data_IF_037243791227
#
_entry.id   IF_037243791227
#
_cell.length_a   1.000
_cell.length_b   1.000
_cell.length_c   1.000
_cell.angle_alpha   90.00
_cell.angle_beta   90.00
_cell.angle_gamma   90.00
#
_symmetry.space_group_name_H-M   'P 1'
#
loop_
_entity.id
_entity.type
_entity.pdbx_description
1 polymer ?
#
# COMPACT_ATOMS: atom_id res chain seq x y z
N UNK A 1 -28.30 -0.89 6.01
CA UNK A 1 -28.76 -0.53 6.99
C UNK A 1 -29.95 -0.27 7.80
N UNK A 2 -30.65 -1.00 8.53
CA UNK A 2 -32.11 -1.24 9.40
C UNK A 2 -31.43 -2.49 10.55
N UNK A 3 -30.60 -2.78 10.83
CA UNK A 3 -30.83 -3.76 11.98
C UNK A 3 -30.90 -3.07 13.31
N UNK A 4 -29.89 -2.09 13.24
CA UNK A 4 -29.82 -1.22 14.12
C UNK A 4 -31.32 -1.09 15.00
N UNK A 5 -31.92 -0.45 14.18
CA UNK A 5 -33.64 -0.01 14.22
C UNK A 5 -34.45 -1.48 14.38
N UNK A 6 -34.10 -2.21 13.93
CA UNK A 6 -34.57 -3.62 14.33
C UNK A 6 -34.22 -4.29 15.11
N UNK A 7 -33.65 -3.93 16.02
CA UNK A 7 -32.96 -4.85 17.15
C UNK A 7 -33.54 -3.82 18.30
N UNK A 8 -33.51 -2.51 17.88
CA UNK A 8 -34.42 -1.08 18.99
C UNK A 8 -35.68 -1.71 18.73
N UNK A 9 -36.47 -1.51 17.48
CA UNK A 9 -37.75 -1.85 17.61
C UNK A 9 -38.12 -3.44 18.50
N UNK A 10 -37.53 -4.25 18.37
CA UNK A 10 -37.47 -5.44 19.22
C UNK A 10 -36.91 -5.13 20.91
N UNK A 11 -36.54 -4.54 20.97
CA UNK A 11 -36.16 -4.38 22.46
C UNK A 11 -37.61 -3.70 23.15
N UNK A 12 -37.69 -2.25 22.50
CA UNK A 12 -39.00 -1.68 22.49
C UNK A 12 -40.42 -2.89 22.46
N UNK A 13 -40.55 -3.59 21.94
CA UNK A 13 -41.90 -5.00 21.87
C UNK A 13 -42.36 -3.82 20.55
N UNK A 14 -42.12 -3.23 19.89
CA UNK A 14 -42.80 -2.66 18.59
C UNK A 14 -42.95 -3.67 17.51
N UNK A 15 -43.83 -4.34 17.77
CA UNK A 15 -44.22 -5.39 16.80
C UNK A 15 -44.51 -4.71 15.16
N UNK A 16 -45.21 -3.74 14.88
CA UNK A 16 -45.52 -3.07 13.51
C UNK A 16 -44.18 -2.52 13.33
N UNK A 17 -43.48 -1.66 14.11
CA UNK A 17 -41.90 -1.04 13.32
C UNK A 17 -41.15 -1.90 13.27
N UNK A 18 -40.65 -3.24 14.16
CA UNK A 18 -40.19 -4.26 13.71
C UNK A 18 -40.70 -5.05 12.16
N UNK A 19 -41.51 -5.34 11.91
CA UNK A 19 -42.18 -6.03 10.63
C UNK A 19 -42.08 -4.66 9.45
N UNK A 20 -42.19 -3.94 9.58
CA UNK A 20 -42.08 -2.39 8.70
C UNK A 20 -40.73 -3.02 8.79
N UNK A 21 -39.54 -2.34 9.39
CA UNK A 21 -38.03 -2.57 9.23
C UNK A 21 -37.56 -3.88 8.93
N UNK A 22 -38.33 -4.51 9.39
CA UNK A 22 -37.74 -6.54 8.52
C UNK A 22 -38.24 -5.99 6.80
N UNK A 23 -39.15 -6.02 6.54
CA UNK A 23 -39.36 -5.84 5.06
C UNK A 23 -38.73 -4.97 4.52
N UNK A 24 -38.33 -3.31 4.90
CA UNK A 24 -37.16 -2.75 4.31
C UNK A 24 -36.07 -3.54 3.92
N UNK A 25 -35.22 -4.44 5.51
CA UNK A 25 -34.40 -4.87 4.89
C UNK A 25 -34.31 -6.04 4.07
N UNK A 26 -35.39 -6.90 4.23
CA UNK A 26 -35.69 -7.95 3.52
C UNK A 26 -35.73 -7.30 1.60
N UNK A 27 -36.12 -5.94 1.46
CA UNK A 27 -36.17 -5.30 0.20
C UNK A 27 -34.32 -5.32 -0.24
N UNK A 28 -34.10 -4.35 0.87
CA UNK A 28 -32.42 -4.20 0.83
C UNK A 28 -31.52 -5.04 0.74
N UNK A 29 -31.69 -6.15 0.92
CA UNK A 29 -30.98 -7.44 0.83
C UNK A 29 -31.41 -8.12 -0.60
N UNK A 30 -33.04 -8.01 -1.17
CA UNK A 30 -33.01 -8.76 -2.63
C UNK A 30 -32.57 -7.52 -3.09
N UNK A 31 -32.37 -6.13 -3.12
CA UNK A 31 -31.94 -5.11 -4.38
C UNK A 31 -30.67 -5.20 -4.01
N UNK A 32 -29.34 -5.76 -3.03
CA UNK A 32 -28.42 -5.56 -3.16
C UNK A 32 -28.05 -7.10 -3.75
N UNK A 33 -28.96 -8.02 -3.57
CA UNK A 33 -28.67 -9.26 -4.27
C UNK A 33 -28.71 -9.01 -6.08
N UNK A 34 -29.48 -8.64 -6.43
CA UNK A 34 -29.89 -8.11 -7.98
C UNK A 34 -28.70 -7.46 -8.95
N UNK A 35 -28.32 -6.34 -7.60
CA UNK A 35 -27.17 -5.30 -7.95
C UNK A 35 -25.83 -6.39 -8.33
N UNK A 36 -25.92 -6.85 -7.26
CA UNK A 36 -24.62 -8.04 -6.95
C UNK A 36 -24.63 -8.80 -8.34
N UNK A 37 -25.66 -9.52 -8.35
CA UNK A 37 -25.55 -10.86 -9.37
C UNK A 37 -25.48 -9.93 -10.85
N UNK A 38 -26.27 -8.91 -11.07
CA UNK A 38 -26.17 -7.75 -12.26
C UNK A 38 -24.93 -7.54 -12.50
N UNK A 39 -24.03 -6.81 -11.97
CA UNK A 39 -23.19 -6.50 -11.68
C UNK A 39 -21.72 -7.60 -11.52
N UNK A 40 -22.20 -8.88 -10.65
CA UNK A 40 -21.57 -10.06 -11.46
C UNK A 40 -21.17 -10.41 -12.64
N UNK A 41 -22.00 -10.80 -13.56
CA UNK A 41 -22.54 -11.16 -14.77
C UNK A 41 -22.02 -9.91 -16.04
N UNK A 42 -22.11 -8.50 -15.58
CA UNK A 42 -21.79 -7.23 -16.41
C UNK A 42 -20.74 -7.11 -16.27
N UNK A 43 -19.59 -7.85 -15.36
CA UNK A 43 -18.03 -7.43 -14.91
C UNK A 43 -18.62 -5.91 -14.51
N UNK A 44 -19.63 -5.12 -14.41
CA UNK A 44 -19.89 -3.90 -13.62
C UNK A 44 -20.06 -2.68 -14.55
N UNK A 45 -19.79 -3.40 -16.13
CA UNK A 45 -19.65 -2.16 -17.17
C UNK A 45 -21.22 -1.41 -17.44
N UNK A 46 -22.22 -1.77 -16.41
CA UNK A 46 -23.54 -0.95 -16.42
C UNK A 46 -23.73 -0.37 -15.61
N UNK A 47 -22.70 -0.66 -14.81
CA UNK A 47 -22.89 1.03 -13.39
C UNK A 47 -22.67 2.34 -13.10
N UNK A 48 -22.93 3.38 -12.82
CA UNK A 48 -22.25 4.60 -13.01
C UNK A 48 -21.10 5.14 -12.90
N UNK A 49 -20.32 5.63 -13.52
CA UNK A 49 -19.01 6.69 -13.26
C UNK A 49 -18.81 8.04 -13.36
N UNK A 50 -18.06 8.60 -12.24
CA UNK A 50 -17.94 10.12 -12.49
C UNK A 50 -17.44 10.39 -13.89
N UNK A 51 -16.71 9.67 -14.04
CA UNK A 51 -15.52 10.02 -15.11
C UNK A 51 -15.61 9.09 -16.10
N UNK A 52 -15.39 9.36 -17.37
CA UNK A 52 -15.40 8.60 -18.80
C UNK A 52 -13.73 8.53 -19.24
N UNK A 53 -12.63 8.62 -18.34
CA UNK A 53 -11.11 8.29 -18.38
C UNK A 53 -10.54 7.34 -18.27
N UNK A 54 -9.48 6.54 -18.37
CA UNK A 54 -8.47 5.93 -17.75
C UNK A 54 -9.15 5.18 -16.31
N UNK A 55 -9.51 5.66 -15.41
CA UNK A 55 -10.30 5.33 -14.15
C UNK A 55 -11.93 4.31 -14.30
N UNK A 56 -12.29 5.24 -15.76
CA UNK A 56 -13.76 4.85 -15.82
C UNK A 56 -14.17 3.28 -15.29
N UNK A 57 -13.63 2.38 -15.61
CA UNK A 57 -13.19 0.83 -15.59
C UNK A 57 -13.20 0.16 -13.50
N UNK A 58 -12.29 1.28 -12.88
CA UNK A 58 -12.51 0.80 -11.79
C UNK A 58 -13.21 1.28 -10.66
N UNK A 59 -13.98 2.78 -11.23
CA UNK A 59 -15.48 2.69 -10.27
C UNK A 59 -16.17 1.94 -11.03
N UNK A 60 -16.44 1.14 -12.00
CA UNK A 60 -17.45 0.13 -11.99
C UNK A 60 -16.76 -1.12 -11.25
N UNK A 61 -15.60 -1.68 -11.01
CA UNK A 61 -15.14 -2.81 -10.14
C UNK A 61 -15.09 -2.10 -8.97
N UNK A 62 -14.86 -0.98 -8.29
CA UNK A 62 -15.36 -0.69 -6.70
C UNK A 62 -16.86 -0.66 -6.44
N UNK A 63 -18.12 -0.50 -7.53
CA UNK A 63 -19.75 -0.69 -7.47
C UNK A 63 -19.94 -1.79 -7.32
N UNK A 64 -19.27 -2.82 -8.11
CA UNK A 64 -19.28 -4.18 -8.15
C UNK A 64 -18.92 -4.69 -6.30
N UNK A 65 -17.73 -4.61 -6.41
CA UNK A 65 -17.31 -4.59 -5.04
C UNK A 65 -17.94 -4.77 -3.92
N UNK A 66 -18.47 -2.98 -4.19
CA UNK A 66 -19.64 -2.98 -2.64
C UNK A 66 -20.66 -3.31 -2.95
N UNK A 67 -21.21 -3.63 -3.73
CA UNK A 67 -22.57 -4.70 -4.00
C UNK A 67 -22.21 -5.97 -3.48
N UNK A 68 -21.23 -6.44 -3.71
CA UNK A 68 -20.50 -7.96 -3.04
C UNK A 68 -20.60 -7.80 -1.54
N UNK A 69 -19.65 -6.58 -1.46
CA UNK A 69 -19.53 -6.28 0.47
C UNK A 69 -20.98 -6.39 1.25
N UNK A 70 -21.79 -5.63 0.75
CA UNK A 70 -23.36 -5.36 1.19
C UNK A 70 -24.09 -6.77 1.07
N UNK A 71 -23.64 -7.64 0.15
CA UNK A 71 -24.41 -8.83 0.02
C UNK A 71 -23.92 -10.04 1.14
N UNK A 72 -22.25 -9.89 1.01
CA UNK A 72 -21.85 -10.58 1.94
C UNK A 72 -22.35 -10.39 3.61
N UNK A 73 -22.13 -9.16 4.06
CA UNK A 73 -22.57 -8.02 5.27
C UNK A 73 -23.81 -8.97 5.82
N UNK A 74 -24.89 -8.87 4.97
CA UNK A 74 -26.41 -8.85 4.99
C UNK A 74 -26.83 -10.09 5.03
N UNK A 75 -26.28 -11.26 3.98
CA UNK A 75 -26.39 -12.99 4.77
C UNK A 75 -25.14 -13.18 5.54
N UNK A 76 -24.13 -12.86 6.03
CA UNK A 76 -23.72 -12.87 7.31
C UNK A 76 -24.19 -12.74 8.27
N UNK A 77 -25.08 -11.56 8.17
CA UNK A 77 -25.73 -11.11 9.74
C UNK A 77 -26.89 -11.87 10.03
N UNK A 78 -27.65 -12.02 8.80
CA UNK A 78 -28.93 -12.62 8.49
C UNK A 78 -28.77 -14.63 9.20
N UNK A 79 -27.33 -15.39 8.65
CA UNK A 79 -26.99 -16.80 8.76
C UNK A 79 -26.34 -17.07 10.37
N UNK A 80 -26.00 -15.51 10.69
CA UNK A 80 -24.90 -15.65 11.97
C UNK A 80 -25.64 -15.13 13.05
N UNK A 81 -26.66 -14.04 12.97
CA UNK A 81 -27.09 -13.18 14.06
C UNK A 81 -26.42 -12.62 14.88
N UNK A 82 -26.74 -12.71 16.06
CA UNK A 82 -26.11 -12.23 17.02
C UNK A 82 -24.55 -13.01 17.51
N UNK A 83 -24.12 -14.14 17.16
CA UNK A 83 -22.98 -15.02 17.28
C UNK A 83 -21.69 -14.55 16.11
N UNK A 84 -22.52 -13.58 14.91
CA UNK A 84 -21.43 -13.07 13.91
C UNK A 84 -20.00 -12.25 15.08
N UNK A 85 -20.63 -11.61 15.96
CA UNK A 85 -19.70 -10.84 17.49
C UNK A 85 -18.94 -12.16 17.87
N UNK A 86 -18.89 -13.20 18.18
CA UNK A 86 -18.44 -14.01 18.05
C UNK A 86 -17.56 -14.76 17.21
N UNK A 87 -17.81 -14.90 16.05
CA UNK A 87 -16.58 -15.05 14.96
C UNK A 87 -16.06 -14.05 14.33
N UNK A 88 -15.54 -14.00 15.03
CA UNK A 88 -14.04 -13.20 14.76
C UNK A 88 -13.09 -12.37 13.18
N UNK A 89 -13.02 -13.60 13.31
CA UNK A 89 -12.62 -13.97 11.76
C UNK A 89 -13.53 -13.68 10.37
N UNK A 90 -14.53 -13.64 10.53
CA UNK A 90 -15.45 -13.54 9.25
C UNK A 90 -15.83 -11.79 9.36
N UNK A 91 -15.73 -11.15 10.60
CA UNK A 91 -15.81 -10.01 10.58
C UNK A 91 -14.70 -9.23 10.19
N UNK A 92 -13.95 -9.62 10.77
CA UNK A 92 -12.48 -9.29 10.40
C UNK A 92 -12.09 -9.31 8.71
N UNK A 93 -12.53 -10.25 7.92
CA UNK A 93 -12.38 -10.25 6.81
C UNK A 93 -13.25 -9.45 5.80
N UNK A 94 -14.27 -9.05 6.59
CA UNK A 94 -15.36 -8.24 5.97
C UNK A 94 -15.04 -6.82 6.27
N UNK A 95 -14.23 -6.49 7.24
CA UNK A 95 -13.36 -5.69 7.83
C UNK A 95 -12.20 -5.38 6.82
N UNK A 96 -11.61 -5.83 5.82
CA UNK A 96 -10.23 -6.37 4.84
C UNK A 96 -11.10 -5.75 4.06
N UNK A 97 -12.45 -6.28 3.54
CA UNK A 97 -13.05 -6.24 1.76
C UNK A 97 -13.10 -4.69 1.96
N UNK A 98 -13.50 -4.18 2.85
CA UNK A 98 -13.99 -2.52 3.60
C UNK A 98 -12.84 -1.50 3.34
N UNK A 99 -11.93 -2.36 3.85
CA UNK A 99 -10.37 -1.57 3.76
C UNK A 99 -9.93 -1.56 2.90
N UNK A 100 -9.81 -2.33 1.68
CA UNK A 100 -9.82 -2.63 0.50
C UNK A 100 -10.24 -1.71 -0.70
N UNK A 101 -11.79 -1.43 -0.46
CA UNK A 101 -12.59 -1.04 -0.90
C UNK A 101 -12.46 0.53 -0.85
N UNK A 102 -12.16 1.18 0.44
CA UNK A 102 -11.69 2.26 1.11
C UNK A 102 -9.97 3.09 0.54
N UNK A 103 -9.63 2.11 0.59
CA UNK A 103 -7.95 2.43 -0.35
C UNK A 103 -8.02 2.82 -1.77
N UNK A 104 -8.83 1.76 -2.37
CA UNK A 104 -8.69 1.80 -4.14
C UNK A 104 -9.71 3.49 -4.62
N UNK A 105 -10.98 3.53 -3.22
CA UNK A 105 -11.61 5.05 -3.49
C UNK A 105 -11.17 5.80 -3.10
N UNK A 106 -10.00 6.12 -1.93
CA UNK A 106 -9.06 6.97 -1.81
C UNK A 106 -7.99 7.45 -2.79
N UNK A 107 -7.51 6.27 -3.43
CA UNK A 107 -6.58 6.73 -4.89
C UNK A 107 -7.19 7.14 -5.76
N UNK A 108 -8.53 6.48 -6.00
CA UNK A 108 -9.06 7.62 -7.02
C UNK A 108 -9.82 8.86 -6.96
N UNK A 109 -9.77 9.24 -5.10
CA UNK A 109 -10.11 10.33 -4.91
C UNK A 109 -9.16 11.58 -4.66
N UNK A 110 -7.86 11.28 -4.19
CA UNK A 110 -6.97 12.21 -4.56
C UNK A 110 -6.31 12.30 -6.21
N UNK A 111 -6.38 11.20 -7.22
CA UNK A 111 -6.13 11.59 -8.12
C UNK A 111 -7.18 12.81 -8.47
N UNK A 112 -8.41 13.01 -8.46
CA UNK A 112 -9.50 13.58 -8.85
C UNK A 112 -9.28 14.83 -8.36
N UNK A 113 -8.94 15.01 -6.83
CA UNK A 113 -8.29 16.34 -6.30
C UNK A 113 -7.54 17.02 -6.48
N UNK A 114 -5.93 15.72 -7.29
CA UNK A 114 -4.86 16.68 -7.51
C UNK A 114 -5.20 16.88 -9.00
N UNK A 115 -6.17 16.74 -9.89
CA UNK A 115 -6.52 17.41 -10.88
C UNK A 115 -5.82 16.40 -12.18
N UNK A 116 -6.13 15.05 -11.77
CA UNK A 116 -5.87 13.99 -12.54
C UNK A 116 -4.41 14.30 -13.84
N UNK A 117 -3.49 14.05 -12.99
CA UNK A 117 -2.45 13.80 -14.01
C UNK A 117 -2.00 13.05 -14.32
N UNK A 118 -1.91 12.56 -15.76
CA UNK A 118 -1.32 11.72 -16.27
C UNK A 118 -0.43 10.86 -16.09
N UNK A 119 1.05 11.60 -15.62
CA UNK A 119 1.52 11.09 -14.37
C UNK A 119 1.60 10.41 -13.68
N UNK A 120 0.52 10.66 -13.24
CA UNK A 120 0.09 9.68 -11.23
C UNK A 120 -0.05 8.43 -12.11
N UNK A 121 -0.81 8.29 -12.95
CA UNK A 121 -1.41 6.79 -13.82
C UNK A 121 -0.53 5.90 -13.35
N UNK A 122 -0.05 5.61 -13.37
CA UNK A 122 0.69 4.64 -13.27
C UNK A 122 0.51 3.99 -12.03
N UNK A 123 0.51 4.60 -10.80
CA UNK A 123 0.19 4.48 -9.24
C UNK A 123 -0.82 4.02 -8.79
N UNK A 124 -2.24 5.20 -9.48
CA UNK A 124 -3.27 4.96 -9.79
C UNK A 124 -4.04 3.97 -10.10
N UNK A 125 -3.47 2.83 -11.24
CA UNK A 125 -3.61 1.74 -11.90
C UNK A 125 -2.66 0.81 -10.82
N UNK A 126 -2.14 1.13 -10.28
CA UNK A 126 -0.95 0.03 -9.20
C UNK A 126 -2.22 -0.55 -8.24
N UNK A 127 -2.20 0.87 -7.37
CA UNK A 127 -2.83 0.96 -6.29
C UNK A 127 -4.26 0.49 -5.89
N UNK A 128 -5.30 0.84 -7.27
CA UNK A 128 -6.47 0.67 -7.42
C UNK A 128 -6.14 -1.58 -7.86
N UNK A 129 -5.60 -1.59 -8.80
CA UNK A 129 -5.78 -3.44 -9.00
C UNK A 129 -4.75 -4.18 -8.15
N UNK A 130 -4.41 -3.48 -6.94
CA UNK A 130 -3.73 -4.29 -5.92
C UNK A 130 -5.04 -4.31 -4.83
N UNK A 131 -5.78 -3.55 -4.95
CA UNK A 131 -6.45 -3.52 -3.95
C UNK A 131 -7.72 -4.43 -4.30
N UNK A 132 -8.28 -3.79 -5.12
CA UNK A 132 -9.02 -4.74 -6.03
C UNK A 132 -9.08 -6.32 -5.68
N UNK A 133 -7.59 -7.18 -6.20
CA UNK A 133 -7.33 -8.25 -6.46
C UNK A 133 -7.32 -8.85 -4.78
N UNK A 134 -6.54 -7.65 -4.05
CA UNK A 134 -6.79 -8.38 -2.46
C UNK A 134 -8.14 -8.28 -1.83
N UNK A 135 -8.95 -7.40 -2.20
CA UNK A 135 -10.53 -7.62 -2.06
C UNK A 135 -11.63 -9.15 -2.37
N UNK A 136 -11.00 -8.79 -3.84
CA UNK A 136 -11.35 -10.69 -4.07
C UNK A 136 -10.68 -11.45 -3.39
N UNK A 137 -9.39 -11.30 -2.90
CA UNK A 137 -9.43 -12.89 -2.57
C UNK A 137 -9.53 -12.99 -1.11
N UNK A 138 -9.80 -11.70 -0.38
CA UNK A 138 -10.43 -11.77 1.13
C UNK A 138 -11.99 -12.66 0.92
N UNK A 139 -12.72 -11.98 -0.51
CA UNK A 139 -14.08 -12.58 -0.14
C UNK A 139 -13.93 -13.94 -0.49
N UNK A 140 -13.10 -14.19 -1.13
CA UNK A 140 -13.26 -15.80 -1.53
C UNK A 140 -12.91 -16.62 -0.59
N UNK A 141 -11.66 -15.96 0.97
CA UNK A 141 -11.45 -16.64 1.40
C UNK A 141 -12.44 -16.64 2.14
N UNK A 142 -13.36 -15.78 2.66
CA UNK A 142 -14.88 -15.50 3.49
C UNK A 142 -15.24 -16.74 2.97
N UNK A 143 -15.82 -17.33 2.05
CA UNK A 143 -16.79 -17.73 1.13
C UNK A 143 -16.30 -19.23 1.60
N UNK A 144 -14.65 -19.77 1.19
CA UNK A 144 -14.13 -20.68 1.55
C UNK A 144 -14.50 -21.36 3.12
N UNK A 145 -14.61 -20.18 3.86
CA UNK A 145 -14.42 -20.86 5.81
C UNK A 145 -15.52 -20.56 6.16
N UNK A 146 -17.01 -19.96 5.32
CA UNK A 146 -18.12 -19.84 5.70
C UNK A 146 -18.89 -20.68 6.50
N UNK A 147 -19.61 -20.63 7.58
CA UNK A 147 -19.88 -22.15 8.41
C UNK A 147 -20.81 -22.59 7.72
N UNK A 148 -21.65 -22.43 6.68
CA UNK A 148 -22.68 -22.99 5.87
C UNK A 148 -22.32 -23.52 4.88
N UNK A 149 -22.00 -24.61 4.35
CA UNK A 149 -21.72 -24.49 3.14
C UNK A 149 -22.15 -24.94 1.93
N UNK A 150 -24.10 -24.47 2.09
CA UNK A 150 -24.88 -24.26 1.11
C UNK A 150 -24.97 -22.84 0.75
N UNK A 151 -25.36 -22.24 1.81
CA UNK A 151 -24.86 -20.50 1.75
C UNK A 151 -23.81 -20.61 1.10
N UNK A 152 -22.76 -20.71 1.19
CA UNK A 152 -21.33 -20.44 0.72
C UNK A 152 -21.23 -20.51 -1.10
N UNK A 153 -21.93 -21.86 -1.19
CA UNK A 153 -22.28 -22.42 -2.42
C UNK A 153 -23.09 -21.41 -3.38
N UNK A 154 -24.26 -20.98 -2.55
CA UNK A 154 -24.63 -19.73 -3.45
C UNK A 154 -24.22 -18.59 -3.73
N UNK A 155 -23.65 -18.02 -2.73
CA UNK A 155 -23.02 -16.60 -2.60
C UNK A 155 -22.01 -16.75 -3.50
N UNK A 156 -21.08 -17.95 -3.51
CA UNK A 156 -19.96 -17.69 -4.74
C UNK A 156 -20.52 -17.68 -5.98
N UNK A 157 -21.62 -18.69 -6.28
CA UNK A 157 -22.14 -18.60 -7.58
C UNK A 157 -22.60 -16.98 -8.14
N UNK A 158 -23.17 -16.40 -6.82
CA UNK A 158 -23.49 -14.93 -7.08
C UNK A 158 -22.52 -14.28 -7.44
N UNK A 159 -21.59 -13.74 -6.84
CA UNK A 159 -20.73 -13.28 -6.33
C UNK A 159 -19.35 -13.28 -7.81
N UNK A 160 -18.73 -14.95 -8.24
CA UNK A 160 -18.49 -14.96 -9.01
C UNK A 160 -18.76 -15.99 -9.87
N UNK A 161 -20.38 -15.48 -10.85
CA UNK A 161 -20.53 -16.51 -11.84
C UNK A 161 -19.89 -16.74 -12.77
N UNK A 162 -18.85 -15.83 -12.97
CA UNK A 162 -17.95 -16.30 -14.19
C UNK A 162 -16.47 -16.56 -13.27
N UNK A 163 -16.50 -16.70 -12.14
CA UNK A 163 -15.24 -16.71 -11.64
C UNK A 163 -14.69 -15.56 -10.82
N UNK A 164 -13.57 -16.01 -10.66
CA UNK A 164 -12.31 -13.96 -10.40
C UNK A 164 -11.65 -13.75 -11.35
N UNK A 165 -12.03 -12.39 -11.03
CA UNK A 165 -11.51 -11.66 -12.41
C UNK A 165 -10.44 -10.87 -12.57
N UNK A 166 -10.20 -10.43 -10.88
CA UNK A 166 -8.75 -9.29 -10.53
C UNK A 166 -7.39 -10.10 -10.81
N UNK A 167 -6.34 -9.59 -11.76
CA UNK A 167 -5.14 -10.00 -11.11
C UNK A 167 -3.86 -9.18 -10.26
N UNK A 168 -3.30 -9.65 -9.93
CA UNK A 168 -2.36 -8.55 -9.34
C UNK A 168 -1.47 -7.72 -10.50
N UNK A 169 -1.50 -6.88 -10.08
CA UNK A 169 -0.29 -5.55 -10.86
C UNK A 169 0.72 -6.41 -11.45
N UNK A 170 0.52 -5.85 -12.60
CA UNK A 170 1.64 -6.81 -13.57
C UNK A 170 3.13 -6.27 -13.47
N UNK A 171 4.52 -7.08 -13.55
CA UNK A 171 6.18 -6.61 -13.91
C UNK A 171 5.97 -5.35 -14.36
N UNK A 172 5.48 -5.27 -15.44
CA UNK A 172 5.74 -3.99 -16.35
C UNK A 172 5.07 -2.53 -15.51
N UNK A 173 3.92 -2.97 -14.96
CA UNK A 173 3.20 -1.52 -14.08
C UNK A 173 4.54 -1.85 -13.14
N UNK A 174 4.78 -2.58 -12.17
CA UNK A 174 5.72 -2.29 -10.68
C UNK A 174 7.37 -1.74 -11.74
N UNK A 175 7.46 -2.05 -12.89
CA UNK A 175 8.94 -1.02 -13.09
C UNK A 175 8.24 -0.37 -13.74
N UNK A 176 7.26 0.36 -14.02
CA UNK A 176 6.99 1.65 -13.82
C UNK A 176 6.57 2.40 -12.89
N UNK A 177 6.03 2.19 -12.06
CA UNK A 177 6.15 2.42 -10.18
C UNK A 177 7.88 2.76 -9.90
N UNK A 178 7.96 1.61 -10.15
CA UNK A 178 9.63 2.32 -9.28
C UNK A 178 10.61 2.88 -9.97
N UNK A 179 10.62 3.02 -11.64
CA UNK A 179 11.27 4.07 -11.96
C UNK A 179 10.33 5.30 -11.44
N UNK A 180 9.31 5.81 -11.31
CA UNK A 180 8.92 6.95 -11.05
C UNK A 180 9.38 7.44 -9.59
N UNK A 181 9.37 6.37 -8.50
CA UNK A 181 9.71 6.40 -7.21
C UNK A 181 11.77 6.62 -7.22
N UNK A 182 12.67 6.34 -7.98
CA UNK A 182 13.94 6.29 -8.11
C UNK A 182 13.99 7.43 -8.87
N UNK A 183 13.29 7.89 -9.76
CA UNK A 183 13.78 9.40 -10.38
C UNK A 183 13.19 10.63 -9.66
N UNK A 184 13.73 11.87 -9.05
CA UNK A 184 13.24 12.67 -8.57
C UNK A 184 12.06 13.50 -9.94
N UNK A 185 10.73 13.92 -10.04
CA UNK A 185 9.88 13.93 -10.64
C UNK A 185 8.52 14.27 -9.97
N UNK A 186 7.75 15.05 -10.57
CA UNK A 186 6.52 16.09 -9.99
C UNK A 186 5.45 14.96 -8.93
N UNK A 187 5.71 13.39 -9.38
CA UNK A 187 4.78 13.08 -9.28
C UNK A 187 5.53 12.14 -7.69
N UNK A 188 6.68 11.98 -7.84
CA UNK A 188 7.20 11.38 -6.09
C UNK A 188 7.19 12.70 -5.36
N UNK A 189 7.24 13.76 -5.91
CA UNK A 189 7.22 15.16 -5.21
C UNK A 189 5.93 15.38 -4.57
N UNK A 190 5.03 15.10 -5.61
CA UNK A 190 3.41 15.06 -4.67
C UNK A 190 3.37 14.27 -3.92
N UNK A 191 3.54 12.62 -4.05
CA UNK A 191 3.52 11.99 -2.80
C UNK A 191 4.36 12.24 -1.34
N UNK A 192 5.70 12.33 -1.90
CA UNK A 192 6.55 13.02 -0.65
C UNK A 192 6.09 14.53 0.34
N UNK A 193 5.05 15.34 -0.25
CA UNK A 193 4.32 16.46 0.51
C UNK A 193 4.47 16.31 1.40
N UNK A 194 4.55 17.44 1.98
CA UNK A 194 4.72 17.36 3.70
C UNK A 194 6.06 17.20 4.44
N UNK A 195 6.92 16.27 3.51
CA UNK A 195 8.06 15.59 4.23
C UNK A 195 8.96 16.82 4.73
N UNK A 196 10.16 17.14 5.47
CA UNK A 196 11.10 17.50 5.67
C UNK A 196 12.43 16.90 5.23
N UNK A 197 12.76 17.36 3.52
CA UNK A 197 14.01 17.12 3.06
C UNK A 197 14.89 17.81 2.97
N UNK A 198 15.22 18.74 3.78
CA UNK A 198 16.25 19.12 3.77
C UNK A 198 17.32 18.97 4.56
N UNK A 199 18.86 19.04 3.50
CA UNK A 199 19.85 17.75 3.86
C UNK A 199 20.57 18.72 5.45
N UNK A 200 20.19 18.00 6.30
CA UNK A 200 21.18 18.28 7.49
C UNK A 200 21.54 17.14 8.38
N UNK A 201 22.67 17.09 9.15
CA UNK A 201 23.71 16.57 9.71
C UNK A 201 22.72 15.42 10.48
N UNK A 202 21.07 16.04 10.73
CA UNK A 202 20.69 15.03 12.12
C UNK A 202 19.27 14.42 10.72
N UNK A 203 19.13 14.86 9.89
CA UNK A 203 17.95 14.33 8.91
C UNK A 203 18.82 13.37 7.83
N UNK A 204 18.55 12.59 8.09
CA UNK A 204 19.01 11.29 7.38
C UNK A 204 18.38 11.16 6.06
N UNK A 205 16.79 11.49 6.16
CA UNK A 205 15.96 11.32 4.63
C UNK A 205 16.56 12.35 4.10
N UNK A 206 16.77 13.50 4.04
CA UNK A 206 17.62 14.30 3.86
C UNK A 206 18.97 14.37 3.07
N UNK A 207 19.60 13.80 3.80
CA UNK A 207 20.99 13.38 3.28
C UNK A 207 20.68 12.05 2.17
N UNK A 208 19.75 11.56 2.50
CA UNK A 208 19.86 10.17 0.90
C UNK A 208 19.22 10.50 0.05
N UNK A 209 17.76 12.26 0.23
CA UNK A 209 17.57 13.06 -1.00
C UNK A 209 18.81 13.70 -1.37
N UNK A 210 19.80 14.68 -0.53
CA UNK A 210 21.03 14.77 -1.64
C UNK A 210 21.72 14.04 -2.70
N UNK A 211 22.14 12.48 -1.51
CA UNK A 211 22.98 11.51 -2.41
C UNK A 211 22.61 11.06 -3.85
N UNK A 212 20.68 10.99 -4.09
CA UNK A 212 20.33 11.34 -5.18
C UNK A 212 20.53 11.49 -6.13
N UNK A 213 20.56 13.30 -6.17
CA UNK A 213 20.88 13.89 -6.66
C UNK A 213 21.93 13.88 -7.06
N UNK A 214 23.60 13.51 -6.08
CA UNK A 214 24.24 13.64 -6.56
C UNK A 214 24.77 12.62 -7.16
N UNK A 215 24.60 11.02 -6.97
CA UNK A 215 24.58 10.02 -7.98
C UNK A 215 23.99 10.41 -9.66
N UNK A 216 22.66 11.37 -9.63
CA UNK A 216 22.24 11.20 -10.88
C UNK A 216 22.89 12.00 -11.54
N UNK A 217 23.55 13.34 -11.00
CA UNK A 217 24.88 14.14 -11.43
C UNK A 217 25.89 13.29 -12.20
N UNK A 218 26.61 12.44 -11.20
CA UNK A 218 27.53 11.75 -11.74
C UNK A 218 27.49 10.71 -12.50
N UNK A 219 26.19 9.69 -12.57
CA UNK A 219 25.91 9.60 -14.03
C UNK A 219 26.67 9.27 -15.14
N UNK A 220 25.93 10.65 -16.04
CA UNK A 220 26.55 11.12 -17.32
C UNK A 220 28.07 11.04 -17.65
N UNK A 221 28.71 11.35 -16.64
CA UNK A 221 30.08 11.59 -16.57
C UNK A 221 30.57 10.23 -16.73
N UNK A 222 30.32 9.57 -15.70
CA UNK A 222 30.69 7.87 -15.41
C UNK A 222 30.36 7.67 -16.44
N UNK A 223 29.34 7.40 -17.06
CA UNK A 223 28.93 7.01 -18.75
C UNK A 223 30.21 7.18 -19.50
N UNK A 224 30.14 8.59 -19.52
CA UNK A 224 31.19 9.29 -20.77
C UNK A 224 32.51 8.81 -20.37
N UNK A 225 33.18 8.21 -19.43
CA UNK A 225 34.51 8.22 -19.18
C UNK A 225 34.77 6.76 -19.67
N UNK A 226 33.38 5.47 -18.96
CA UNK A 226 33.26 4.29 -19.57
C UNK A 226 33.44 3.59 -21.11
N UNK A 227 32.68 4.68 -21.52
CA UNK A 227 32.94 4.80 -23.58
C UNK A 227 34.06 5.46 -24.01
N UNK A 228 35.02 6.33 -23.33
CA UNK A 228 35.85 6.41 -23.96
C UNK A 228 36.86 5.89 -23.64
N UNK A 229 36.61 4.95 -22.56
CA UNK A 229 38.22 3.99 -21.74
C UNK A 229 37.89 2.65 -22.57
N UNK A 230 36.68 2.69 -23.19
CA UNK A 230 35.59 1.26 -24.04
C UNK A 230 35.50 0.40 -22.84
N UNK A 231 35.30 0.15 -21.36
CA UNK A 231 35.20 -0.96 -20.56
C UNK A 231 34.20 -0.22 -19.46
N UNK A 232 33.52 -1.11 -18.89
CA UNK A 232 32.21 -1.11 -17.68
C UNK A 232 33.10 -0.86 -16.84
N UNK A 233 33.10 0.40 -16.33
CA UNK A 233 34.08 0.55 -15.16
C UNK A 233 33.04 0.51 -13.52
N UNK A 234 33.27 -0.17 -12.44
CA UNK A 234 32.12 -0.28 -11.81
C UNK A 234 31.52 1.25 -11.21
N UNK A 235 30.38 1.83 -10.37
CA UNK A 235 30.20 2.97 -9.84
C UNK A 235 30.27 2.68 -8.49
N UNK A 236 31.70 2.42 -8.18
CA UNK A 236 32.18 2.93 -6.61
C UNK A 236 33.44 3.63 -6.94
N UNK A 237 33.93 4.07 -5.93
CA UNK A 237 35.61 4.60 -5.63
C UNK A 237 35.41 5.61 -6.86
N UNK A 238 34.53 6.77 -6.81
CA UNK A 238 34.08 7.78 -7.97
C UNK A 238 35.43 8.91 -7.67
N UNK A 239 35.83 9.22 -6.38
CA UNK A 239 36.79 9.93 -6.25
C UNK A 239 38.25 9.83 -6.98
N UNK A 240 38.32 8.12 -7.07
CA UNK A 240 39.55 7.47 -7.56
C UNK A 240 39.99 7.60 -8.94
N UNK A 241 38.68 7.28 -9.64
CA UNK A 241 37.65 7.36 -11.26
C UNK A 241 37.76 8.59 -11.72
N UNK A 242 37.56 9.92 -10.95
CA UNK A 242 37.98 11.02 -10.97
C UNK A 242 39.17 11.53 -10.95
N UNK A 243 40.01 11.24 -10.47
CA UNK A 243 41.60 11.91 -10.04
C UNK A 243 42.40 11.13 -11.57
N UNK A 244 41.89 10.10 -11.97
CA UNK A 244 42.08 9.02 -12.88
C UNK A 244 41.81 9.51 -14.46
N UNK A 245 40.70 10.22 -14.40
CA UNK A 245 39.96 10.87 -15.88
C UNK A 245 40.64 12.07 -15.59
N UNK A 246 40.29 12.74 -14.74
CA UNK A 246 41.09 14.22 -14.46
C UNK A 246 42.53 14.31 -15.17
N UNK A 247 43.59 13.37 -14.65
CA UNK A 247 45.03 12.78 -14.98
C UNK A 247 44.84 12.64 -16.60
N UNK A 248 44.29 11.92 -17.26
CA UNK A 248 44.47 11.58 -18.85
C UNK A 248 43.72 12.75 -19.64
N UNK A 249 43.14 13.62 -18.75
CA UNK A 249 42.09 14.92 -19.49
C UNK A 249 41.15 14.23 -20.19
N UNK A 250 40.30 13.57 -19.84
CA UNK A 250 39.02 13.01 -19.83
C UNK A 250 37.61 13.60 -19.55
N UNK A 251 38.02 14.53 -18.70
CA UNK A 251 37.00 15.28 -17.89
C UNK A 251 37.29 16.76 -17.13
N UNK A 252 36.75 17.47 -17.29
CA UNK A 252 37.74 19.01 -16.14
C UNK A 252 37.42 18.90 -14.49
N UNK A 253 38.19 20.10 -13.99
CA UNK A 253 37.96 19.93 -12.66
C UNK A 253 36.69 20.00 -11.99
N UNK A 254 35.44 20.30 -12.48
CA UNK A 254 34.52 20.57 -12.20
C UNK A 254 33.59 19.15 -12.39
N UNK A 255 34.25 18.96 -13.13
CA UNK A 255 33.14 17.14 -13.46
C UNK A 255 33.96 16.05 -12.64
N UNK A 256 35.15 16.43 -11.84
CA UNK A 256 35.66 15.50 -11.57
C UNK A 256 35.43 15.67 -10.13
N UNK A 257 35.07 16.96 -9.36
CA UNK A 257 34.56 17.30 -8.02
C UNK A 257 32.84 16.53 -8.14
N UNK A 258 32.20 16.74 -8.83
CA UNK A 258 30.72 16.14 -9.00
C UNK A 258 30.55 14.82 -8.54
N UNK A 259 31.86 14.25 -9.41
CA UNK A 259 32.30 12.41 -8.87
C UNK A 259 32.25 12.24 -7.32
N UNK A 260 33.52 13.16 -7.22
CA UNK A 260 33.99 12.69 -5.90
C UNK A 260 32.31 13.18 -4.97
N UNK A 261 32.12 14.42 -5.01
CA UNK A 261 31.14 14.40 -3.98
C UNK A 261 30.02 13.62 -4.20
N UNK A 262 29.63 12.32 -5.16
CA UNK A 262 28.64 11.63 -5.41
C UNK A 262 29.08 10.56 -4.69
N UNK A 263 30.73 10.35 -4.58
CA UNK A 263 30.82 8.73 -3.80
C UNK A 263 30.95 9.40 -2.57
N UNK A 264 31.84 10.45 -2.16
CA UNK A 264 31.03 11.37 -0.34
C UNK A 264 29.97 11.04 0.11
N UNK A 265 28.95 11.43 -0.67
CA UNK A 265 27.43 11.34 -0.11
C UNK A 265 27.29 9.66 -0.78
N UNK A 266 27.64 8.97 -1.27
CA UNK A 266 27.40 7.59 -1.07
C UNK A 266 27.58 6.78 -0.35
N UNK A 267 29.03 7.05 0.56
CA UNK A 267 29.95 6.56 1.50
C UNK A 267 28.70 6.69 2.43
N UNK A 268 28.79 8.15 3.08
CA UNK A 268 27.80 8.42 4.19
C UNK A 268 26.78 8.08 4.17
N UNK A 269 26.09 7.71 2.91
CA UNK A 269 24.54 7.58 3.13
C UNK A 269 24.41 5.81 2.89
N UNK A 270 25.96 4.78 3.29
CA UNK A 270 26.01 3.60 2.61
C UNK A 270 26.46 2.64 4.09
N UNK A 271 27.57 3.81 5.06
CA UNK A 271 27.98 3.30 5.98
C UNK A 271 27.01 3.68 7.48
N UNK A 272 27.19 2.30 7.82
CA UNK A 272 26.26 2.69 9.15
C UNK A 272 27.12 2.40 10.17
N UNK A 273 27.12 3.17 11.71
CA UNK A 273 27.09 3.67 12.51
C UNK A 273 28.39 2.49 12.96
N UNK A 274 29.88 2.29 12.64
CA UNK A 274 30.47 1.28 13.26
C UNK A 274 31.50 1.77 14.69
N UNK A 275 31.11 0.78 15.46
CA UNK A 275 30.95 1.08 17.25
C UNK A 275 32.31 0.28 17.56
N UNK A 276 33.53 0.51 17.77
CA UNK A 276 35.10 0.10 18.01
C UNK A 276 33.87 -1.18 19.27
N UNK A 277 34.45 -2.21 19.48
CA UNK A 277 33.89 -3.33 20.31
C UNK A 277 33.70 -2.92 22.55
N UNK A 278 35.12 -2.16 22.39
CA UNK A 278 35.04 -1.70 23.75
C UNK A 278 33.97 -0.25 24.08
N UNK A 279 33.32 0.39 22.88
CA UNK A 279 32.30 1.21 23.22
C UNK A 279 31.30 0.11 23.82
N UNK A 280 30.51 -1.46 23.03
CA UNK A 280 29.44 -1.84 23.17
C UNK A 280 30.19 -2.93 24.36
N UNK A 281 31.04 -2.92 25.17
CA UNK A 281 31.75 -3.52 26.06
C UNK A 281 30.46 -3.67 27.55
N UNK A 282 29.40 -4.40 27.89
CA UNK A 282 29.09 -3.94 29.60
C UNK A 282 30.34 -4.13 30.49
N UNK A 283 29.36 -3.03 31.22
CA UNK A 283 30.45 -2.51 32.13
C UNK A 283 30.14 -3.66 33.21
N UNK A 284 31.59 -4.81 34.07
CA UNK A 284 31.12 -5.46 34.64
C UNK A 284 30.23 -4.95 35.84
N UNK A 285 29.47 -5.62 36.02
CA UNK A 285 28.28 -5.15 37.32
C UNK A 285 28.75 -5.40 38.66
N UNK A 286 29.57 -4.32 39.08
CA UNK A 286 29.87 -4.00 40.42
C UNK A 286 29.30 -4.86 41.45
N UNK A 287 28.63 -5.85 42.22
CA UNK A 287 28.04 -6.75 43.05
C UNK A 287 28.53 -5.95 44.19
N UNK A 288 27.57 -5.84 45.29
CA UNK A 288 28.07 -5.57 46.52
C UNK A 288 29.06 -5.91 47.44
N UNK A 289 29.61 -5.64 47.93
CA UNK A 289 30.59 -6.38 48.79
C UNK A 289 30.00 -6.78 49.88
N UNK A 290 29.77 -7.82 50.32
CA UNK A 290 29.34 -8.77 51.48
C UNK A 290 29.69 -7.89 52.50
N UNK A 291 29.03 -6.84 53.17
CA UNK A 291 29.26 -5.86 54.48
C UNK A 291 29.33 -6.99 55.63
N UNK A 292 30.31 -7.46 56.11
CA UNK A 292 30.76 -8.90 57.12
C UNK A 292 30.06 -8.21 58.13
N UNK A 293 29.06 -8.82 58.94
CA UNK A 293 28.71 -8.63 60.01
C UNK A 293 28.94 -8.51 61.01
N UNK A 294 28.78 -7.87 61.86
CA UNK A 294 30.01 -7.58 62.94
C UNK A 294 29.40 -8.88 64.07
N UNK A 295 30.17 -9.78 64.75
CA UNK A 295 29.64 -10.47 65.33
C UNK A 295 29.35 -9.62 67.04
N UNK A 296 28.21 -9.57 67.88
CA UNK A 296 27.88 -9.30 68.75
C UNK A 296 28.60 -10.25 69.53
N UNK A 297 29.12 -9.77 70.78
CA UNK A 297 29.56 -10.42 72.10
C UNK A 297 28.58 -11.06 73.04
#
# INVERSE_FOLDING_TARGET
>A
PYVLEEMAAAQNNDVNAFDKLLFKHIGHVGSNTVRSFWLGLTRGLTSHTPTGDATKRYYQHLNRLSANLALLSDVSMAVLGGSLKRRERISARLGDVLSQLYLASAVLKRYDDEGRHEADLPLVHWGVQDALYRAEQVMDDLLQNFPNRVVAGLLTAMIFPTGRHYLAPSDKLDHAVAKILQVPNATRSRIGRGQYLTPAEHNPVGLLEEALRDVIAADPIHQRICKELGKNLPFTRLDELARNALAKGLIDKDEAAILAKAEESRLRSINVDDFEPEALATKPVKLPEKVRKVEAA
#
